data_IF_275566401323
#
_entry.id   IF_275566401323
#
_cell.length_a   1.000
_cell.length_b   1.000
_cell.length_c   1.000
_cell.angle_alpha   90.00
_cell.angle_beta   90.00
_cell.angle_gamma   90.00
#
_symmetry.space_group_name_H-M   'P 1'
#
loop_
_entity.id
_entity.type
_entity.pdbx_description
1 polymer ?
#
# COMPACT_ATOMS: atom_id res chain seq x y z
N UNK A 1 -22.99 -5.06 -18.42
CA UNK A 1 -21.49 -5.63 -19.20
C UNK A 1 -21.64 -7.02 -19.28
N UNK A 2 -20.92 -7.60 -20.00
CA UNK A 2 -20.86 -9.11 -20.04
C UNK A 2 -19.53 -9.33 -19.27
N UNK A 3 -19.57 -10.65 -18.95
CA UNK A 3 -18.31 -10.85 -18.00
C UNK A 3 -17.28 -10.68 -17.82
N UNK A 4 -16.76 -11.32 -19.64
CA UNK A 4 -15.11 -10.94 -20.18
C UNK A 4 -15.06 -9.86 -20.35
N UNK A 5 -15.85 -8.90 -20.52
CA UNK A 5 -15.84 -7.48 -20.38
C UNK A 5 -15.54 -6.67 -18.95
N UNK A 6 -16.04 -7.03 -18.13
CA UNK A 6 -15.83 -6.50 -17.09
C UNK A 6 -14.50 -7.33 -16.38
N UNK A 7 -13.78 -8.28 -16.69
CA UNK A 7 -12.76 -8.73 -15.88
C UNK A 7 -11.60 -8.13 -16.96
N UNK A 8 -11.39 -7.80 -18.49
CA UNK A 8 -10.68 -6.67 -19.13
C UNK A 8 -10.81 -5.22 -18.73
N UNK A 9 -11.58 -4.90 -18.21
CA UNK A 9 -11.80 -3.53 -17.36
C UNK A 9 -11.24 -3.47 -16.47
N UNK A 10 -11.12 -4.06 -15.27
CA UNK A 10 -11.13 -4.11 -13.98
C UNK A 10 -12.20 -3.77 -13.25
N UNK A 11 -13.64 -4.44 -13.58
CA UNK A 11 -14.87 -3.48 -13.25
C UNK A 11 -15.89 -4.71 -12.26
N UNK A 12 -16.43 -4.12 -11.46
CA UNK A 12 -17.07 -4.70 -10.43
C UNK A 12 -16.68 -5.93 -9.59
N UNK A 13 -16.76 -7.49 -9.40
CA UNK A 13 -15.95 -8.42 -9.08
C UNK A 13 -14.71 -8.77 -9.75
N UNK A 14 -14.15 -7.83 -10.30
CA UNK A 14 -12.81 -7.92 -10.76
C UNK A 14 -11.70 -6.49 -10.01
N UNK A 15 -12.34 -5.64 -9.88
CA UNK A 15 -12.45 -4.61 -9.45
C UNK A 15 -11.34 -4.51 -7.95
N UNK A 16 -9.73 -3.82 -7.89
CA UNK A 16 -8.77 -4.28 -7.59
C UNK A 16 -8.28 -2.96 -6.50
N UNK A 17 -8.32 -2.80 -5.05
CA UNK A 17 -8.22 -1.76 -4.24
C UNK A 17 -6.81 -1.44 -3.41
N UNK A 18 -6.41 0.13 -3.71
CA UNK A 18 -5.28 0.26 -2.77
C UNK A 18 -5.52 1.60 -1.84
N UNK A 19 -4.59 1.37 -1.46
CA UNK A 19 -4.45 2.96 -0.35
C UNK A 19 -3.14 3.72 -0.41
N UNK A 20 -3.16 4.93 -0.09
CA UNK A 20 -1.45 5.60 -0.35
C UNK A 20 -1.19 5.49 1.51
N UNK A 21 0.21 5.09 1.56
CA UNK A 21 0.86 4.77 3.15
C UNK A 21 1.87 6.06 2.46
N UNK A 22 1.36 6.61 3.66
CA UNK A 22 2.58 7.62 3.91
C UNK A 22 3.06 7.75 5.64
N UNK A 23 4.35 7.34 5.49
CA UNK A 23 5.15 7.29 6.61
C UNK A 23 6.38 7.88 6.80
N UNK A 24 6.65 8.72 7.95
CA UNK A 24 7.70 9.90 8.29
C UNK A 24 8.67 9.23 9.43
N UNK A 25 9.95 8.79 9.10
CA UNK A 25 10.86 8.39 10.08
C UNK A 25 12.30 9.06 10.60
N UNK A 26 12.56 8.94 11.06
CA UNK A 26 14.23 9.51 11.48
C UNK A 26 15.26 9.13 10.44
N UNK A 27 16.29 9.96 9.44
CA UNK A 27 16.66 9.64 9.03
C UNK A 27 17.94 8.81 9.51
N UNK A 28 18.12 7.73 8.57
CA UNK A 28 19.14 6.60 9.03
C UNK A 28 20.16 6.51 7.90
N UNK A 29 21.26 5.99 8.30
CA UNK A 29 22.32 5.62 7.71
C UNK A 29 22.17 4.66 6.37
N UNK A 30 22.87 4.71 4.97
CA UNK A 30 22.32 4.40 3.94
C UNK A 30 22.57 2.36 4.22
N UNK A 31 23.11 1.89 4.28
CA UNK A 31 22.95 0.42 5.29
C UNK A 31 21.85 0.04 5.72
N UNK A 32 21.59 1.16 6.67
CA UNK A 32 20.41 1.22 7.96
C UNK A 32 18.58 1.25 6.60
N UNK A 33 18.52 2.20 5.97
CA UNK A 33 18.16 2.53 5.46
C UNK A 33 17.75 1.31 4.19
N UNK A 34 19.07 0.65 3.24
CA UNK A 34 18.38 -0.46 2.82
C UNK A 34 17.51 -1.51 3.20
N UNK A 35 18.16 -1.87 4.78
CA UNK A 35 17.71 -3.11 5.59
C UNK A 35 16.26 -2.37 5.71
N UNK A 36 15.92 -1.49 6.10
CA UNK A 36 14.61 -1.17 6.60
C UNK A 36 13.04 -0.98 5.19
N UNK A 37 13.76 -0.46 4.40
CA UNK A 37 13.57 -0.64 2.77
C UNK A 37 12.87 -2.19 2.40
N UNK A 38 13.78 -3.26 2.72
CA UNK A 38 13.63 -4.67 2.18
C UNK A 38 12.75 -4.73 3.20
N UNK A 39 12.53 -4.53 4.67
CA UNK A 39 11.74 -4.99 5.68
C UNK A 39 10.19 -4.39 5.41
N UNK A 40 10.35 -3.70 4.94
CA UNK A 40 9.09 -3.30 4.74
C UNK A 40 8.26 -3.74 3.25
N UNK A 41 9.60 -4.41 2.66
CA UNK A 41 8.96 -4.58 0.92
C UNK A 41 8.31 -6.20 1.47
N UNK A 42 8.99 -6.82 1.88
CA UNK A 42 9.22 -8.09 2.52
C UNK A 42 7.93 -8.67 3.24
N UNK A 43 7.38 -7.24 4.28
CA UNK A 43 6.32 -6.98 5.11
C UNK A 43 4.72 -6.87 4.05
N UNK A 44 5.02 -6.27 3.62
CA UNK A 44 3.89 -5.62 2.09
C UNK A 44 3.80 -7.38 1.61
N UNK A 45 4.71 -8.07 1.13
CA UNK A 45 4.60 -9.24 0.45
C UNK A 45 4.14 -10.25 0.98
N UNK A 46 4.77 -10.32 2.74
CA UNK A 46 4.34 -11.49 3.32
C UNK A 46 2.72 -11.14 3.81
N UNK A 47 2.15 -10.80 3.58
CA UNK A 47 0.82 -10.12 3.26
C UNK A 47 -0.44 -10.39 2.09
N UNK A 48 0.53 -10.72 1.04
CA UNK A 48 -0.07 -11.42 -0.21
C UNK A 48 -0.87 -10.07 -1.01
N UNK A 49 0.04 -8.92 -0.76
CA UNK A 49 -0.15 -7.25 -0.93
C UNK A 49 1.41 -6.91 -2.04
N UNK A 50 0.96 -6.08 -2.88
CA UNK A 50 1.69 -4.90 -3.74
C UNK A 50 2.04 -3.85 -3.20
N UNK A 51 3.44 -3.35 -3.89
CA UNK A 51 3.31 -1.63 -3.26
C UNK A 51 4.08 -1.05 -4.93
N UNK A 52 3.54 0.22 -4.85
CA UNK A 52 4.85 1.03 -5.66
C UNK A 52 4.77 2.48 -4.82
N UNK A 53 6.11 3.12 -5.24
CA UNK A 53 5.84 4.57 -4.80
C UNK A 53 7.41 5.03 -4.69
N UNK A 54 7.81 5.91 -3.70
CA UNK A 54 9.15 6.23 -3.34
C UNK A 54 9.34 6.43 -1.37
N UNK A 55 10.80 5.52 -1.78
CA UNK A 55 11.57 6.15 -0.23
C UNK A 55 12.39 7.00 -0.43
N UNK A 56 12.24 8.18 0.65
CA UNK A 56 13.11 9.67 0.58
C UNK A 56 13.81 9.30 2.23
N UNK A 57 14.70 9.85 2.48
CA UNK A 57 15.64 9.73 3.68
C UNK A 57 15.18 9.99 4.90
N UNK A 58 13.71 10.47 4.75
CA UNK A 58 13.05 10.60 5.92
C UNK A 58 11.12 10.51 6.03
N UNK A 59 10.92 10.29 4.86
CA UNK A 59 9.68 10.24 4.82
C UNK A 59 9.60 8.86 3.34
N UNK A 60 8.48 7.86 3.65
CA UNK A 60 8.13 7.63 2.36
C UNK A 60 6.38 7.59 2.39
N UNK A 61 6.27 7.53 0.57
CA UNK A 61 4.98 7.46 0.04
C UNK A 61 4.87 6.11 -0.92
N UNK A 62 4.04 4.99 -0.76
CA UNK A 62 3.45 4.30 -1.11
C UNK A 62 2.14 4.09 -1.42
N UNK A 63 2.26 3.44 -2.91
CA UNK A 63 0.60 2.97 -2.81
C UNK A 63 0.83 1.50 -3.13
N UNK A 64 -0.43 1.03 -1.62
CA UNK A 64 -0.41 -0.60 -1.32
C UNK A 64 -1.57 -1.40 -2.25
N UNK A 65 -1.43 -1.97 -2.65
CA UNK A 65 -2.86 -2.47 -3.70
C UNK A 65 -2.97 -3.90 -2.59
N UNK A 66 -4.56 -4.16 -2.31
CA UNK A 66 -5.01 -5.09 -1.15
C UNK A 66 -5.62 -6.39 -2.04
N UNK A 67 -5.30 -6.04 -3.38
CA UNK A 67 -6.15 -6.94 -4.39
C UNK A 67 -7.18 -6.74 -4.74
N UNK A 68 -7.90 -7.79 -5.38
CA UNK A 68 -9.48 -8.05 -5.63
C UNK A 68 -10.59 -7.57 -4.65
N UNK A 69 -11.69 -6.79 -4.53
CA UNK A 69 -12.60 -6.19 -3.74
C UNK A 69 -13.07 -7.77 -2.92
N UNK A 70 -13.62 -7.20 -2.03
CA UNK A 70 -14.20 -8.64 -0.41
C UNK A 70 -13.16 -9.47 -0.65
N UNK A 71 -12.26 -9.26 -0.36
CA UNK A 71 -10.84 -9.94 0.17
C UNK A 71 -10.06 -9.11 1.35
N UNK A 72 -11.07 -9.00 2.58
CA UNK A 72 -10.21 -8.48 3.41
C UNK A 72 -9.45 -6.98 3.50
N UNK A 73 -9.71 -6.32 3.13
CA UNK A 73 -9.07 -5.22 2.45
C UNK A 73 -8.46 -4.61 3.63
N UNK A 74 -9.49 -4.07 4.32
CA UNK A 74 -9.77 -3.03 6.07
C UNK A 74 -8.30 -3.48 7.00
N UNK A 75 -8.77 -5.32 7.27
CA UNK A 75 -7.96 -6.01 7.86
C UNK A 75 -6.24 -6.00 7.48
N UNK A 76 -5.87 -6.09 6.03
CA UNK A 76 -4.32 -6.05 4.97
C UNK A 76 -4.36 -4.27 5.44
N UNK A 77 -5.18 -3.51 5.06
CA UNK A 77 -4.49 -2.04 5.80
C UNK A 77 -4.15 -2.11 7.17
N UNK A 78 -4.93 -2.51 7.90
CA UNK A 78 -4.33 -2.23 9.33
C UNK A 78 -3.30 -3.05 9.41
N UNK A 79 -3.16 -3.92 9.38
CA UNK A 79 -2.01 -4.73 9.26
C UNK A 79 -0.45 -4.18 8.89
N UNK A 80 -0.57 -3.36 7.90
CA UNK A 80 0.19 -3.30 6.80
C UNK A 80 0.53 -1.47 8.33
N UNK A 81 -0.44 -0.72 8.44
CA UNK A 81 -0.44 0.51 9.60
C UNK A 81 0.30 0.07 10.66
N UNK A 82 -0.27 -0.96 11.61
CA UNK A 82 0.03 -1.37 12.59
C UNK A 82 1.90 -2.17 12.54
N UNK A 83 2.27 -2.36 11.45
CA UNK A 83 3.78 -3.24 11.37
C UNK A 83 4.24 -1.73 11.38
N UNK A 84 3.97 -0.62 10.64
CA UNK A 84 4.64 0.94 10.11
C UNK A 84 4.98 1.26 11.51
N UNK A 85 4.12 0.91 12.30
CA UNK A 85 3.75 1.88 14.10
C UNK A 85 4.94 0.79 14.76
N UNK A 86 5.30 -0.22 14.69
CA UNK A 86 5.81 -0.83 15.28
C UNK A 86 7.28 -0.98 14.91
N UNK A 87 7.79 -0.28 13.81
CA UNK A 87 9.20 -0.06 13.33
C UNK A 87 9.84 1.10 14.11
N UNK A 88 11.42 0.92 15.02
CA UNK A 88 11.86 1.85 15.91
C UNK A 88 12.08 3.18 14.80
N UNK A 89 11.63 4.53 15.24
CA UNK A 89 12.84 5.84 14.52
C UNK A 89 11.37 6.14 13.40
N UNK A 90 10.22 5.30 13.28
CA UNK A 90 8.87 5.91 12.42
C UNK A 90 7.95 6.85 13.77
N UNK A 91 7.95 8.07 13.22
CA UNK A 91 7.04 9.24 13.66
C UNK A 91 5.58 9.45 13.15
N UNK A 92 5.23 8.97 12.36
CA UNK A 92 4.08 9.02 11.96
C UNK A 92 3.25 8.33 10.81
N UNK A 93 2.29 7.33 10.70
CA UNK A 93 2.14 6.41 9.75
C UNK A 93 0.68 6.78 9.40
N UNK A 94 -0.05 6.81 8.45
CA UNK A 94 -0.96 8.02 7.90
C UNK A 94 -0.93 6.73 6.20
N UNK A 95 -2.58 5.93 6.52
CA UNK A 95 -3.11 5.54 5.51
C UNK A 95 -4.72 6.33 5.00
N UNK A 96 -4.44 6.74 3.34
CA UNK A 96 -5.67 7.21 2.86
C UNK A 96 -6.73 6.15 3.33
N UNK A 97 -8.14 6.33 2.73
CA UNK A 97 -9.19 5.54 2.12
C UNK A 97 -8.56 5.22 1.14
N UNK A 98 -9.53 4.12 0.76
CA UNK A 98 -9.25 3.05 -0.35
C UNK A 98 -9.61 3.66 -1.90
N UNK A 99 -8.86 3.40 -3.08
CA UNK A 99 -8.81 3.99 -3.98
C UNK A 99 -8.59 2.93 -4.89
N UNK A 100 -9.55 3.07 -6.40
CA UNK A 100 -9.54 2.38 -7.54
C UNK A 100 -7.97 2.23 -7.69
N UNK A 101 -7.27 0.87 -7.55
CA UNK A 101 -6.04 0.51 -8.34
C UNK A 101 -5.85 1.29 -10.06
N UNK A 102 -6.95 0.56 -10.65
CA UNK A 102 -6.78 0.92 -12.16
C UNK A 102 -7.14 2.56 -12.72
N UNK A 103 -8.20 2.89 -11.69
CA UNK A 103 -8.87 4.79 -12.19
C UNK A 103 -8.80 5.85 -11.13
N UNK A 104 -7.68 6.52 -11.54
CA UNK A 104 -8.04 7.85 -11.10
C UNK A 104 -9.65 8.06 -10.53
N UNK A 105 -9.59 8.14 -9.12
CA UNK A 105 -11.13 8.70 -8.77
C UNK A 105 -11.49 9.90 -8.57
N UNK A 106 -10.64 10.75 -9.34
CA UNK A 106 -11.37 11.83 -10.33
C UNK A 106 -12.05 11.62 -11.18
N UNK A 107 -13.43 11.04 -11.12
CA UNK A 107 -14.47 11.66 -11.79
C UNK A 107 -14.91 12.70 -12.04
N UNK A 108 -14.84 13.47 -13.68
CA UNK A 108 -15.10 14.40 -14.11
C UNK A 108 -16.01 15.29 -12.92
#
# INVERSE_FOLDING_TARGET
MKKRLRKKLHRGEFQELGFFLKVKYAEMPDEEFDRFTDCVIDKIGSLGLECGGRFDVNELELFVTTGLVNTDEAGKRQAVLDFMNSLPGVTSVEGSDFADAWYDTKKA
#
